data_IF_980403972824
#
_entry.id   IF_980403972824
#
_cell.length_a   1.000
_cell.length_b   1.000
_cell.length_c   1.000
_cell.angle_alpha   90.00
_cell.angle_beta   90.00
_cell.angle_gamma   90.00
#
_symmetry.space_group_name_H-M   'P 1'
#
loop_
_entity.id
_entity.type
_entity.pdbx_description
1 polymer ?
#
# COMPACT_ATOMS: atom_id res chain seq x y z
N UNK A 1 -43.29 -30.74 -44.76
CA UNK A 1 -42.96 -29.81 -43.62
C UNK A 1 -41.52 -30.38 -43.24
N UNK A 2 -40.83 -29.59 -43.43
CA UNK A 2 -39.59 -29.07 -42.45
C UNK A 2 -39.60 -29.16 -41.52
N UNK A 3 -38.93 -29.89 -40.36
CA UNK A 3 -38.83 -29.51 -39.01
C UNK A 3 -37.71 -28.27 -39.07
N UNK A 4 -38.29 -26.79 -38.04
CA UNK A 4 -36.92 -25.82 -37.92
C UNK A 4 -35.90 -26.13 -36.99
N UNK A 5 -34.60 -26.29 -37.05
CA UNK A 5 -33.53 -26.54 -37.08
C UNK A 5 -33.56 -25.42 -35.54
N UNK A 6 -33.52 -26.13 -34.71
CA UNK A 6 -32.73 -25.80 -33.13
C UNK A 6 -31.87 -24.85 -33.20
N UNK A 7 -32.05 -23.72 -33.28
CA UNK A 7 -30.69 -22.67 -33.52
C UNK A 7 -30.15 -23.10 -31.45
N UNK A 8 -29.03 -23.86 -31.59
CA UNK A 8 -28.49 -24.22 -30.08
C UNK A 8 -27.93 -22.90 -29.70
N UNK A 9 -28.08 -22.90 -28.61
CA UNK A 9 -27.54 -21.56 -27.52
C UNK A 9 -26.05 -21.65 -27.74
N UNK A 10 -25.60 -20.60 -27.99
CA UNK A 10 -23.70 -20.00 -28.75
C UNK A 10 -23.27 -19.23 -27.31
N UNK A 11 -22.18 -19.45 -27.00
CA UNK A 11 -21.72 -18.74 -25.85
C UNK A 11 -20.38 -18.30 -26.46
N UNK A 12 -19.76 -17.11 -25.90
CA UNK A 12 -18.48 -16.48 -26.70
C UNK A 12 -17.09 -17.63 -26.39
N UNK A 13 -16.19 -16.80 -27.05
CA UNK A 13 -15.31 -18.38 -27.53
C UNK A 13 -14.15 -18.44 -25.74
N UNK A 14 -14.04 -19.46 -25.86
CA UNK A 14 -12.98 -19.73 -24.86
C UNK A 14 -11.52 -18.79 -24.61
N UNK A 15 -10.89 -18.47 -25.90
CA UNK A 15 -10.35 -18.32 -25.78
C UNK A 15 -9.83 -17.13 -25.92
N UNK A 16 -8.22 -16.90 -24.93
CA UNK A 16 -8.38 -15.64 -24.83
C UNK A 16 -7.18 -15.17 -26.19
N UNK A 17 -7.33 -13.79 -26.20
CA UNK A 17 -6.52 -12.87 -27.03
C UNK A 17 -5.32 -13.50 -27.68
N UNK A 18 -4.20 -14.02 -26.48
CA UNK A 18 -3.34 -14.27 -26.89
C UNK A 18 -3.31 -16.07 -27.71
N UNK A 19 -3.96 -16.55 -26.93
CA UNK A 19 -4.03 -18.05 -27.27
C UNK A 19 -4.53 -18.20 -28.90
N UNK A 20 -5.64 -16.78 -29.56
CA UNK A 20 -5.90 -16.55 -31.01
C UNK A 20 -5.23 -16.03 -31.63
N UNK A 21 -4.01 -15.90 -31.15
CA UNK A 21 -2.66 -15.12 -31.72
C UNK A 21 -2.08 -16.05 -31.94
N UNK A 22 -1.47 -16.91 -30.75
CA UNK A 22 -0.78 -18.02 -31.43
C UNK A 22 -1.13 -19.23 -32.00
N UNK A 23 -2.33 -19.24 -32.01
CA UNK A 23 -3.24 -20.39 -33.01
C UNK A 23 -2.72 -19.29 -34.61
N UNK A 24 -2.75 -18.34 -34.85
CA UNK A 24 -2.10 -17.68 -36.19
C UNK A 24 -0.91 -17.76 -36.71
N UNK A 25 -0.04 -17.77 -35.50
CA UNK A 25 1.30 -17.88 -35.37
C UNK A 25 1.82 -19.86 -35.77
N UNK A 26 1.34 -20.55 -35.44
CA UNK A 26 0.93 -21.58 -35.71
C UNK A 26 0.42 -22.24 -36.48
N UNK A 27 -0.23 -21.59 -37.36
CA UNK A 27 -0.88 -21.72 -38.70
C UNK A 27 -0.47 -21.17 -39.49
N UNK A 28 0.55 -20.08 -39.43
CA UNK A 28 1.45 -19.26 -40.17
C UNK A 28 0.42 -18.12 -40.93
N UNK A 29 -0.37 -17.57 -40.71
CA UNK A 29 -1.84 -16.97 -40.82
C UNK A 29 -1.37 -15.66 -39.89
N UNK A 30 -1.61 -14.47 -41.12
CA UNK A 30 -1.79 -13.24 -40.66
C UNK A 30 -3.21 -12.80 -40.27
N UNK A 31 -3.37 -12.27 -39.35
CA UNK A 31 -4.32 -11.68 -38.75
C UNK A 31 -4.50 -10.18 -38.17
N UNK A 32 -4.65 -9.12 -38.70
CA UNK A 32 -4.40 -7.99 -38.43
C UNK A 32 -5.64 -7.52 -37.49
N UNK A 33 -6.98 -8.41 -37.09
CA UNK A 33 -7.87 -7.81 -35.80
C UNK A 33 -6.73 -8.61 -34.76
N UNK A 34 -5.78 -9.26 -34.95
CA UNK A 34 -5.33 -9.82 -33.38
C UNK A 34 -4.04 -9.12 -33.62
N UNK A 35 -3.22 -7.78 -34.03
CA UNK A 35 -1.63 -7.63 -34.42
C UNK A 35 -0.97 -8.50 -35.09
N UNK A 36 -1.48 -9.88 -35.53
CA UNK A 36 -0.55 -10.62 -36.45
C UNK A 36 -0.25 -10.59 -37.97
N UNK A 37 1.22 -10.15 -38.08
CA UNK A 37 1.09 -10.35 -39.31
C UNK A 37 2.42 -11.08 -39.72
N UNK A 38 2.80 -10.88 -41.00
CA UNK A 38 4.08 -11.54 -41.78
C UNK A 38 5.23 -11.39 -40.98
N UNK A 39 5.40 -9.83 -40.26
CA UNK A 39 6.56 -8.96 -39.73
C UNK A 39 6.82 -10.17 -38.19
N UNK A 40 5.72 -10.35 -37.79
CA UNK A 40 6.00 -10.78 -36.53
C UNK A 40 5.15 -12.11 -36.07
N UNK A 41 5.18 -13.21 -37.69
CA UNK A 41 4.78 -14.33 -36.97
C UNK A 41 5.52 -15.60 -36.37
N UNK A 42 6.64 -14.91 -36.37
CA UNK A 42 7.89 -16.34 -35.59
C UNK A 42 7.79 -15.19 -34.45
N UNK A 43 7.39 -13.94 -34.06
CA UNK A 43 7.72 -13.44 -32.42
C UNK A 43 6.96 -14.03 -31.46
N UNK A 44 7.33 -14.90 -30.37
CA UNK A 44 7.11 -15.20 -29.21
C UNK A 44 7.70 -14.23 -28.35
N UNK A 45 6.69 -14.49 -27.63
CA UNK A 45 6.85 -13.40 -25.90
C UNK A 45 7.64 -14.13 -25.00
N UNK A 46 8.78 -13.92 -24.94
CA UNK A 46 9.72 -14.32 -23.88
C UNK A 46 8.89 -13.74 -21.91
N UNK A 47 8.22 -15.18 -21.77
CA UNK A 47 7.61 -15.08 -20.13
C UNK A 47 8.61 -14.31 -19.14
N UNK A 48 9.58 -15.34 -19.01
CA UNK A 48 10.99 -15.47 -17.69
C UNK A 48 11.69 -15.75 -18.05
N UNK A 49 12.84 -15.59 -17.54
CA UNK A 49 14.37 -17.04 -17.85
C UNK A 49 14.58 -18.36 -17.01
N UNK A 50 14.07 -19.15 -16.81
CA UNK A 50 14.29 -20.20 -15.84
C UNK A 50 15.87 -20.38 -15.74
N UNK A 51 16.60 -20.34 -16.83
CA UNK A 51 18.16 -21.09 -16.92
C UNK A 51 19.11 -20.38 -16.85
N UNK A 52 20.54 -21.12 -17.35
CA UNK A 52 21.19 -20.22 -17.45
C UNK A 52 22.46 -21.02 -17.97
N UNK A 53 23.67 -21.22 -19.12
CA UNK A 53 24.39 -21.79 -19.40
C UNK A 53 25.52 -21.13 -20.18
N UNK A 54 26.75 -21.11 -20.20
CA UNK A 54 28.00 -20.90 -20.82
C UNK A 54 28.66 -22.03 -21.91
N UNK A 55 28.50 -22.01 -23.27
CA UNK A 55 29.40 -23.64 -24.02
C UNK A 55 30.37 -22.35 -24.08
N UNK A 56 31.23 -22.90 -23.99
CA UNK A 56 32.25 -21.84 -24.95
C UNK A 56 32.35 -20.37 -24.42
N UNK A 57 32.62 -19.26 -25.32
CA UNK A 57 32.18 -18.09 -25.17
C UNK A 57 30.59 -17.84 -25.55
N UNK A 58 29.44 -18.59 -25.67
CA UNK A 58 28.30 -18.01 -26.22
C UNK A 58 27.58 -18.51 -25.39
N UNK A 59 26.63 -17.65 -24.92
CA UNK A 59 25.36 -17.88 -23.67
C UNK A 59 24.49 -18.02 -24.36
N UNK A 60 23.36 -19.15 -23.25
CA UNK A 60 22.12 -19.77 -23.52
C UNK A 60 21.25 -19.50 -22.33
N UNK A 61 20.29 -19.75 -22.77
CA UNK A 61 18.71 -19.52 -21.89
C UNK A 61 17.83 -20.27 -21.82
N UNK A 62 17.17 -20.81 -20.68
CA UNK A 62 16.03 -21.84 -20.80
C UNK A 62 15.04 -20.87 -20.74
N UNK A 63 14.20 -21.04 -21.88
CA UNK A 63 12.92 -19.93 -21.91
C UNK A 63 12.09 -20.04 -21.50
N UNK A 64 11.00 -19.16 -20.56
CA UNK A 64 9.75 -19.72 -20.43
C UNK A 64 9.05 -18.87 -21.58
N UNK A 65 8.43 -19.59 -21.88
CA UNK A 65 7.45 -18.95 -23.49
C UNK A 65 5.85 -18.69 -22.36
N UNK A 66 5.59 -17.44 -22.98
CA UNK A 66 4.39 -17.04 -22.91
C UNK A 66 3.42 -17.23 -22.87
N UNK A 67 2.18 -17.99 -22.75
CA UNK A 67 1.13 -18.82 -22.82
C UNK A 67 1.24 -20.07 -23.13
N UNK A 68 2.87 -21.25 -22.87
CA UNK A 68 2.88 -21.96 -23.19
C UNK A 68 3.05 -22.72 -21.86
N UNK A 69 3.05 -23.94 -21.79
CA UNK A 69 3.36 -24.65 -20.55
C UNK A 69 5.10 -25.03 -20.43
N UNK A 70 5.10 -25.41 -19.64
CA UNK A 70 6.73 -25.60 -18.82
C UNK A 70 7.49 -26.78 -19.60
N UNK A 71 6.87 -27.95 -20.24
CA UNK A 71 7.32 -28.60 -21.09
C UNK A 71 7.61 -27.92 -22.48
N UNK A 72 7.10 -26.73 -22.94
CA UNK A 72 7.42 -26.15 -24.02
C UNK A 72 8.92 -25.09 -23.95
N UNK A 73 9.39 -25.07 -22.92
CA UNK A 73 10.70 -24.15 -22.46
C UNK A 73 11.79 -24.77 -23.30
N UNK A 74 12.39 -23.48 -24.05
CA UNK A 74 13.40 -24.02 -25.09
C UNK A 74 15.17 -23.37 -24.58
N UNK A 75 15.95 -24.06 -24.90
CA UNK A 75 17.32 -23.22 -25.27
C UNK A 75 17.60 -22.07 -26.09
N UNK A 76 17.53 -20.63 -25.84
CA UNK A 76 17.87 -20.03 -26.69
C UNK A 76 18.96 -19.83 -26.64
N UNK A 77 20.18 -19.30 -27.80
CA UNK A 77 21.32 -18.44 -27.54
C UNK A 77 21.22 -16.50 -27.33
N UNK A 78 21.78 -16.40 -26.76
CA UNK A 78 21.65 -15.02 -26.50
C UNK A 78 21.58 -13.55 -27.30
N UNK A 79 21.67 -14.04 -28.73
CA UNK A 79 21.97 -13.16 -29.88
C UNK A 79 20.41 -13.14 -30.51
N UNK A 80 19.49 -14.12 -29.71
CA UNK A 80 18.21 -14.99 -30.24
C UNK A 80 17.10 -13.89 -29.04
N UNK A 81 17.37 -13.00 -27.87
CA UNK A 81 16.95 -12.62 -26.88
C UNK A 81 17.31 -11.50 -27.01
N UNK A 82 15.73 -10.80 -27.87
CA UNK A 82 16.03 -9.04 -28.01
C UNK A 82 15.65 -8.54 -26.57
N UNK A 83 14.92 -9.55 -25.59
CA UNK A 83 13.96 -9.23 -24.25
C UNK A 83 14.95 -8.53 -23.17
N UNK A 84 16.02 -7.33 -23.46
CA UNK A 84 16.88 -6.36 -22.86
C UNK A 84 16.23 -6.11 -21.43
N UNK A 85 15.09 -6.06 -21.38
CA UNK A 85 14.94 -5.69 -19.67
C UNK A 85 14.49 -7.16 -19.09
N UNK A 86 14.39 -8.13 -19.11
CA UNK A 86 14.12 -9.41 -18.85
C UNK A 86 15.49 -10.10 -18.49
N UNK A 87 16.41 -9.85 -19.46
CA UNK A 87 17.75 -10.53 -19.44
C UNK A 87 18.67 -9.23 -18.55
N UNK A 88 18.59 -8.10 -18.68
CA UNK A 88 18.97 -7.39 -16.94
C UNK A 88 18.57 -7.90 -15.66
N UNK A 89 17.05 -7.82 -15.42
CA UNK A 89 16.78 -8.45 -14.22
C UNK A 89 17.01 -9.86 -14.05
N UNK A 90 17.29 -10.74 -14.98
CA UNK A 90 17.68 -12.04 -14.85
C UNK A 90 19.18 -11.98 -14.08
N UNK A 91 20.19 -11.29 -14.95
CA UNK A 91 21.43 -11.02 -14.44
C UNK A 91 21.62 -10.68 -13.35
N UNK A 92 20.47 -9.52 -12.51
CA UNK A 92 20.62 -8.77 -11.25
C UNK A 92 20.13 -9.70 -10.55
N UNK A 93 19.25 -10.54 -10.26
CA UNK A 93 18.58 -11.52 -9.46
C UNK A 93 19.83 -12.53 -9.32
N UNK A 94 20.50 -12.92 -9.99
CA UNK A 94 21.53 -13.77 -10.17
C UNK A 94 22.84 -13.51 -9.55
N UNK A 95 23.21 -12.03 -9.70
CA UNK A 95 24.41 -11.48 -9.40
C UNK A 95 24.10 -11.53 -7.46
N UNK A 96 22.74 -10.91 -7.34
CA UNK A 96 22.54 -10.99 -5.97
C UNK A 96 22.49 -11.85 -4.81
N UNK A 97 22.06 -13.26 -5.92
CA UNK A 97 21.74 -14.52 -5.57
C UNK A 97 22.83 -15.34 -4.74
N UNK A 98 23.92 -14.57 -6.36
CA UNK A 98 25.44 -15.50 -5.73
C UNK A 98 26.04 -14.91 -4.61
N UNK A 99 26.29 -13.35 -4.65
CA UNK A 99 26.14 -12.14 -3.30
C UNK A 99 26.15 -13.21 -1.96
N UNK A 100 24.53 -13.26 -1.52
CA UNK A 100 24.09 -13.36 -0.63
C UNK A 100 24.79 -15.20 -0.04
N UNK A 101 24.77 -16.21 -0.89
CA UNK A 101 25.79 -17.05 -1.26
C UNK A 101 27.06 -17.53 -0.85
N UNK A 102 27.80 -16.15 -1.00
CA UNK A 102 29.30 -15.57 -0.27
C UNK A 102 30.03 -16.34 -1.49
N UNK A 103 29.45 -16.55 -2.78
CA UNK A 103 30.01 -16.62 -4.35
C UNK A 103 30.69 -16.02 -4.74
N UNK A 104 31.91 -15.73 -6.10
CA UNK A 104 32.11 -15.09 -6.61
C UNK A 104 31.01 -14.63 -7.77
N UNK A 105 30.71 -13.14 -7.81
CA UNK A 105 29.46 -12.32 -8.65
C UNK A 105 29.71 -12.58 -10.15
N UNK A 106 30.72 -13.25 -10.49
CA UNK A 106 31.32 -13.84 -12.18
C UNK A 106 29.54 -15.31 -12.51
N UNK A 107 28.89 -14.85 -13.49
CA UNK A 107 28.13 -16.05 -13.30
C UNK A 107 28.65 -16.98 -13.66
N UNK A 108 28.41 -18.67 -13.27
CA UNK A 108 28.95 -19.79 -13.47
C UNK A 108 28.58 -19.89 -14.45
N UNK A 109 29.64 -21.27 -15.21
CA UNK A 109 29.29 -21.27 -16.69
C UNK A 109 27.90 -22.41 -16.80
N UNK A 110 27.14 -23.40 -15.37
CA UNK A 110 26.06 -23.84 -15.75
C UNK A 110 25.77 -23.33 -14.13
N UNK A 111 24.22 -22.92 -14.07
CA UNK A 111 23.79 -23.31 -12.75
C UNK A 111 23.54 -24.42 -12.06
N UNK A 112 23.64 -24.16 -10.54
CA UNK A 112 23.16 -25.46 -10.27
C UNK A 112 21.73 -25.64 -9.65
N UNK A 113 20.55 -26.50 -9.52
CA UNK A 113 19.71 -26.43 -9.78
C UNK A 113 19.04 -25.60 -8.72
N UNK A 114 19.44 -25.49 -7.12
CA UNK A 114 18.66 -24.59 -6.07
C UNK A 114 19.04 -23.05 -6.85
N UNK A 115 19.99 -22.96 -7.20
CA UNK A 115 20.13 -21.69 -7.53
C UNK A 115 18.75 -21.23 -9.00
N UNK A 116 19.04 -21.96 -10.33
CA UNK A 116 18.00 -22.37 -11.37
C UNK A 116 16.65 -22.02 -10.92
N UNK A 117 16.16 -22.48 -9.72
CA UNK A 117 14.83 -22.82 -8.77
C UNK A 117 14.77 -21.46 -8.18
N UNK A 118 15.35 -21.24 -7.83
CA UNK A 118 15.51 -19.89 -7.17
C UNK A 118 14.73 -18.54 -8.22
N UNK A 119 16.07 -18.31 -9.14
CA UNK A 119 15.72 -17.58 -10.08
C UNK A 119 13.94 -17.70 -11.12
N UNK A 120 13.60 -18.86 -10.80
CA UNK A 120 12.22 -19.22 -11.34
C UNK A 120 11.35 -18.53 -10.83
N UNK A 121 11.35 -18.88 -9.10
CA UNK A 121 10.83 -18.24 -8.36
C UNK A 121 10.46 -16.68 -8.26
N UNK A 122 12.08 -16.00 -8.15
CA UNK A 122 12.06 -14.87 -8.42
C UNK A 122 11.65 -14.18 -9.07
N UNK A 123 12.13 -14.73 -10.50
CA UNK A 123 10.77 -14.18 -11.75
C UNK A 123 9.44 -14.55 -11.73
N UNK A 124 8.92 -15.27 -11.28
CA UNK A 124 7.37 -15.58 -10.74
C UNK A 124 7.18 -14.69 -9.57
N UNK A 125 7.73 -14.58 -8.90
CA UNK A 125 7.37 -13.71 -7.39
C UNK A 125 7.25 -11.80 -8.24
N UNK A 126 8.56 -11.47 -8.89
CA UNK A 126 8.50 -10.07 -9.65
C UNK A 126 7.04 -10.16 -10.60
N UNK A 127 6.74 -10.87 -11.08
CA UNK A 127 5.57 -10.69 -11.77
C UNK A 127 4.16 -10.77 -11.14
N UNK A 128 4.19 -11.50 -10.04
CA UNK A 128 2.71 -11.53 -9.33
C UNK A 128 3.18 -9.72 -8.52
N UNK A 129 4.00 -9.03 -8.05
CA UNK A 129 4.30 -7.91 -7.61
C UNK A 129 3.74 -7.42 -8.74
N UNK A 130 3.97 -7.19 -9.80
CA UNK A 130 3.54 -6.25 -10.46
C UNK A 130 2.51 -6.33 -11.46
N UNK A 131 1.55 -7.38 -11.28
CA UNK A 131 0.00 -7.43 -11.47
C UNK A 131 -0.17 -7.02 -10.01
N UNK A 132 0.09 -7.58 -8.55
CA UNK A 132 -0.41 -6.47 -7.63
C UNK A 132 -0.20 -4.81 -7.52
N UNK A 133 1.02 -4.58 -7.84
CA UNK A 133 1.12 -2.85 -8.33
C UNK A 133 0.24 -2.13 -9.66
N UNK A 134 0.03 -3.36 -10.26
CA UNK A 134 -1.12 -2.57 -11.36
C UNK A 134 -2.59 -2.35 -10.98
N UNK A 135 -3.21 -3.79 -9.87
CA UNK A 135 -4.28 -3.84 -9.19
C UNK A 135 -4.46 -2.66 -8.50
N UNK A 136 -3.64 -2.09 -7.54
CA UNK A 136 -3.32 -1.16 -6.54
C UNK A 136 -3.33 0.13 -7.22
N UNK A 137 -2.75 0.69 -8.43
CA UNK A 137 -2.84 2.05 -9.06
C UNK A 137 -4.58 1.94 -9.82
N UNK A 138 -4.53 1.17 -9.97
CA UNK A 138 -6.34 1.02 -10.82
C UNK A 138 -6.97 1.26 -10.24
N UNK A 139 -7.06 0.86 -8.55
CA UNK A 139 -8.28 0.76 -7.40
C UNK A 139 -7.78 2.43 -6.92
N UNK A 140 -6.74 2.56 -6.63
CA UNK A 140 -6.49 4.20 -6.04
C UNK A 140 -7.09 5.58 -6.73
N UNK A 141 -7.59 6.25 -6.07
CA UNK A 141 -8.48 7.38 -6.27
C UNK A 141 -7.64 8.90 -6.13
N UNK A 142 -6.66 8.98 -5.51
CA UNK A 142 -5.71 9.87 -5.59
C UNK A 142 -4.68 9.67 -5.90
N UNK A 143 -3.63 11.36 -6.72
CA UNK A 143 -2.55 11.27 -7.44
C UNK A 143 -0.98 10.18 -7.48
N UNK A 144 -1.15 10.20 -6.32
CA UNK A 144 0.30 9.77 -5.81
C UNK A 144 0.38 8.21 -6.25
N UNK A 145 1.23 7.75 -7.03
CA UNK A 145 1.70 6.71 -7.74
C UNK A 145 1.82 5.33 -6.70
N UNK A 146 1.25 4.21 -6.44
CA UNK A 146 2.19 3.36 -5.59
C UNK A 146 3.01 2.08 -6.10
N UNK A 147 4.38 2.11 -6.37
CA UNK A 147 5.05 0.87 -6.64
C UNK A 147 5.19 0.02 -5.37
N UNK A 148 5.53 -0.98 -6.09
CA UNK A 148 5.72 -2.27 -5.23
C UNK A 148 7.31 -3.24 -5.47
N UNK A 149 7.92 -3.36 -4.54
CA UNK A 149 9.41 -3.66 -4.80
C UNK A 149 9.58 -4.81 -3.41
N UNK A 150 10.27 -6.00 -3.61
CA UNK A 150 11.09 -6.99 -2.78
C UNK A 150 11.85 -7.26 -3.62
N UNK A 151 13.33 -7.05 -2.83
CA UNK A 151 14.97 -7.34 -3.28
C UNK A 151 15.34 -8.35 -1.96
N UNK A 152 14.50 -8.88 -1.10
CA UNK A 152 14.80 -9.23 0.14
C UNK A 152 14.61 -10.77 0.14
N UNK A 153 13.33 -10.98 0.12
CA UNK A 153 12.94 -12.57 -0.16
C UNK A 153 12.04 -12.96 -1.42
N UNK A 154 11.46 -13.95 -1.36
CA UNK A 154 10.65 -14.17 -2.13
C UNK A 154 8.87 -14.51 -1.86
N UNK A 155 8.37 -13.61 -1.00
CA UNK A 155 7.12 -13.45 -0.44
C UNK A 155 6.59 -12.52 -1.56
N UNK A 156 5.61 -12.86 -1.81
CA UNK A 156 4.84 -12.56 -3.11
C UNK A 156 3.72 -11.00 -2.34
N UNK A 157 2.51 -10.85 -3.54
CA UNK A 157 1.49 -9.84 -2.76
C UNK A 157 0.92 -10.79 -1.39
N UNK A 158 0.23 -10.15 -0.85
CA UNK A 158 -0.56 -10.00 0.59
C UNK A 158 -1.78 -11.05 0.20
N UNK A 159 -1.59 -12.25 0.33
CA UNK A 159 -3.15 -13.10 0.10
C UNK A 159 -4.67 -12.64 0.33
N UNK A 160 -4.59 -11.63 1.42
CA UNK A 160 -6.15 -11.71 1.90
C UNK A 160 -6.11 -9.78 2.81
N UNK A 161 -6.01 -9.06 0.81
CA UNK A 161 -5.91 -8.00 1.57
C UNK A 161 -6.64 -7.50 0.13
N UNK A 162 -7.56 -6.35 0.52
CA UNK A 162 -7.85 -5.52 -0.46
C UNK A 162 -7.99 -4.02 -0.13
N UNK A 163 -7.55 -3.26 -1.28
CA UNK A 163 -7.08 -2.07 -1.37
C UNK A 163 -8.28 -1.30 -1.49
N UNK A 164 -8.82 -0.35 -0.31
CA UNK A 164 -10.01 0.72 -0.29
C UNK A 164 -9.36 2.20 -0.14
N UNK A 165 -9.82 3.38 -0.13
CA UNK A 165 -9.74 3.99 -0.85
C UNK A 165 -10.10 4.88 0.74
N UNK A 166 -11.66 4.27 0.75
CA UNK A 166 -12.52 5.32 1.90
C UNK A 166 -13.01 4.40 3.03
N UNK A 167 -13.59 4.76 4.11
CA UNK A 167 -13.44 3.75 5.49
C UNK A 167 -14.94 2.75 4.70
N UNK A 168 -14.88 1.95 5.30
CA UNK A 168 -16.11 0.51 4.92
C UNK A 168 -16.62 0.85 6.47
N UNK A 169 -17.29 1.17 6.20
CA UNK A 169 -18.52 0.82 7.83
C UNK A 169 -19.30 0.08 8.12
N UNK A 170 -19.16 -1.05 9.36
CA UNK A 170 -19.22 -1.66 9.37
C UNK A 170 -21.17 -1.86 9.82
N UNK A 171 -21.24 -2.83 10.70
CA UNK A 171 -22.95 -3.40 10.63
C UNK A 171 -23.13 -2.29 11.65
N UNK A 172 -24.50 -1.89 11.58
CA UNK A 172 -25.07 -0.65 13.10
C UNK A 172 -24.21 0.53 13.37
N UNK A 173 -23.47 0.67 12.12
CA UNK A 173 -23.05 2.04 11.99
C UNK A 173 -23.01 2.58 11.58
N UNK A 174 -23.46 4.48 11.39
CA UNK A 174 -23.91 5.33 10.93
C UNK A 174 -23.16 6.62 10.81
N UNK A 175 -22.45 6.86 9.83
CA UNK A 175 -21.75 8.04 9.88
C UNK A 175 -22.71 8.99 9.04
N UNK A 176 -23.35 10.35 10.06
CA UNK A 176 -23.57 11.05 10.00
C UNK A 176 -23.22 12.62 9.57
N UNK A 177 -24.19 12.89 7.84
CA UNK A 177 -23.77 13.77 7.23
C UNK A 177 -23.77 15.80 7.84
N UNK A 178 -22.90 16.01 7.92
CA UNK A 178 -22.92 17.94 7.97
C UNK A 178 -23.92 18.20 7.51
N UNK A 179 -24.71 19.24 8.27
CA UNK A 179 -26.01 19.82 7.21
C UNK A 179 -25.44 21.02 7.26
N UNK A 180 -24.15 21.33 7.64
CA UNK A 180 -23.88 22.99 6.87
C UNK A 180 -22.25 23.12 6.71
N UNK A 181 -22.23 24.09 6.12
CA UNK A 181 -20.98 24.41 5.70
C UNK A 181 -20.90 26.03 5.97
N UNK A 182 -19.33 26.67 5.02
CA UNK A 182 -19.00 28.19 5.66
C UNK A 182 -19.76 28.75 3.82
N UNK A 183 -19.39 29.93 4.25
CA UNK A 183 -19.92 31.12 3.42
C UNK A 183 -18.80 31.82 3.25
N UNK A 184 -17.73 31.24 3.56
CA UNK A 184 -16.57 32.10 3.19
C UNK A 184 -16.18 31.89 1.53
N UNK A 185 -15.82 33.60 1.15
CA UNK A 185 -15.35 33.97 0.19
C UNK A 185 -13.52 33.55 -0.20
N UNK A 186 -13.12 33.70 1.08
CA UNK A 186 -11.36 33.17 0.88
C UNK A 186 -11.69 32.92 2.16
N UNK A 187 -11.75 31.20 2.63
CA UNK A 187 -11.50 30.31 3.59
C UNK A 187 -10.05 31.10 4.96
N UNK A 188 -8.92 31.16 4.15
CA UNK A 188 -7.76 31.43 4.91
C UNK A 188 -7.64 33.09 4.85
N UNK A 189 -7.91 33.80 3.95
CA UNK A 189 -7.77 35.42 4.20
C UNK A 189 -8.58 36.03 4.61
N UNK A 190 -9.72 36.03 4.74
CA UNK A 190 -10.87 36.44 5.41
C UNK A 190 -11.96 35.16 5.46
N UNK A 191 -11.75 34.54 6.59
CA UNK A 191 -12.26 33.68 7.04
C UNK A 191 -13.60 34.33 7.71
N UNK A 192 -14.94 34.20 7.31
CA UNK A 192 -16.19 34.41 8.21
C UNK A 192 -16.31 33.51 9.83
N UNK A 193 -16.06 33.87 10.71
CA UNK A 193 -16.24 33.48 11.98
C UNK A 193 -15.25 32.55 12.27
N UNK A 194 -14.35 32.41 11.28
CA UNK A 194 -13.09 31.64 11.59
C UNK A 194 -13.31 30.20 10.66
N UNK A 195 -13.98 30.38 9.85
CA UNK A 195 -14.72 29.36 8.92
C UNK A 195 -15.02 28.07 9.77
N UNK A 196 -14.84 26.73 9.16
CA UNK A 196 -15.36 25.58 9.59
C UNK A 196 -14.38 25.19 10.94
N UNK A 197 -13.40 25.57 10.93
CA UNK A 197 -12.60 24.98 12.35
C UNK A 197 -13.39 26.17 13.47
N UNK A 198 -13.63 27.50 12.81
CA UNK A 198 -13.81 28.26 13.76
C UNK A 198 -15.65 27.98 14.58
N UNK A 199 -16.46 27.73 13.26
CA UNK A 199 -17.59 27.35 13.80
C UNK A 199 -17.73 25.96 15.27
N UNK A 200 -16.78 24.94 14.70
CA UNK A 200 -16.38 24.30 15.79
C UNK A 200 -15.68 24.73 17.00
N UNK A 201 -15.65 25.64 17.02
CA UNK A 201 -14.52 26.59 18.12
C UNK A 201 -13.04 26.28 18.06
N UNK A 202 -12.54 25.94 17.27
CA UNK A 202 -10.97 25.39 16.84
C UNK A 202 -10.37 26.85 15.89
N UNK A 203 -8.82 26.07 16.22
CA UNK A 203 -8.02 27.45 14.81
C UNK A 203 -8.10 26.23 13.47
N UNK A 204 -7.44 27.24 12.84
CA UNK A 204 -7.53 26.74 11.55
C UNK A 204 -6.17 26.31 11.31
N UNK A 205 -6.00 25.23 10.57
CA UNK A 205 -5.02 24.39 10.60
C UNK A 205 -3.83 23.97 9.94
N UNK A 206 -4.21 24.42 8.59
CA UNK A 206 -3.57 24.82 7.68
C UNK A 206 -2.79 26.59 7.78
N UNK A 207 -1.28 26.29 6.99
CA UNK A 207 -1.02 27.71 6.10
C UNK A 207 -1.51 27.58 4.67
N UNK A 208 -0.64 28.59 4.04
CA UNK A 208 -0.84 28.86 2.51
C UNK A 208 0.24 27.33 1.72
N UNK A 209 1.00 26.69 2.56
CA UNK A 209 1.29 25.90 1.48
C UNK A 209 0.22 24.61 1.88
N UNK A 210 -0.59 24.20 2.38
CA UNK A 210 -1.03 23.27 3.33
C UNK A 210 -0.73 22.16 4.49
N UNK A 211 0.81 23.26 5.30
CA UNK A 211 1.24 22.13 6.28
C UNK A 211 0.19 22.48 7.44
N UNK A 212 0.12 21.85 8.08
CA UNK A 212 -0.34 21.41 9.81
C UNK A 212 0.70 22.78 10.69
N UNK A 213 -0.45 23.36 11.49
CA UNK A 213 0.29 24.39 12.40
C UNK A 213 -0.44 24.01 13.62
N UNK A 214 -1.26 23.14 14.08
CA UNK A 214 -1.71 22.70 14.93
C UNK A 214 -0.91 21.72 15.77
N UNK A 215 -1.05 21.61 16.95
CA UNK A 215 -0.23 20.68 17.84
C UNK A 215 -0.85 19.49 17.88
N UNK A 216 -0.11 17.87 18.05
CA UNK A 216 -0.61 16.88 18.03
C UNK A 216 -1.48 16.65 19.32
N UNK A 217 -2.97 15.83 18.99
CA UNK A 217 -4.09 15.76 19.65
C UNK A 217 -4.60 16.80 19.53
N UNK A 218 -4.45 18.03 18.78
CA UNK A 218 -5.52 19.07 18.39
C UNK A 218 -6.51 18.48 16.89
N UNK A 219 -7.47 18.49 16.77
CA UNK A 219 -8.64 17.95 15.86
C UNK A 219 -8.22 19.43 14.73
N UNK A 220 -8.46 18.73 13.38
CA UNK A 220 -8.52 19.26 12.39
C UNK A 220 -9.83 19.47 11.64
N UNK A 221 -10.41 20.96 11.35
CA UNK A 221 -11.51 20.44 11.24
C UNK A 221 -11.56 21.10 9.14
N UNK A 222 -12.16 20.65 8.62
CA UNK A 222 -11.82 20.60 7.32
C UNK A 222 -13.05 21.12 6.64
N UNK A 223 -13.34 22.21 5.39
CA UNK A 223 -13.92 22.56 4.95
C UNK A 223 -15.30 21.12 4.23
N UNK A 224 -16.13 21.55 3.82
CA UNK A 224 -16.83 20.06 3.58
C UNK A 224 -18.05 20.28 2.48
N UNK A 225 -18.89 19.12 2.05
CA UNK A 225 -19.30 19.35 1.03
C UNK A 225 -20.72 20.10 1.04
N UNK A 226 -20.56 20.52 2.12
CA UNK A 226 -21.81 22.01 2.25
C UNK A 226 -21.27 23.31 2.04
N UNK A 227 -19.48 23.25 2.07
CA UNK A 227 -19.38 25.08 2.57
C UNK A 227 -19.31 25.38 1.13
N UNK A 228 -19.23 26.86 0.57
CA UNK A 228 -19.43 27.31 -0.79
C UNK A 228 -17.73 27.34 -1.43
N UNK A 229 -16.72 26.90 -0.36
CA UNK A 229 -15.17 26.88 -1.21
C UNK A 229 -15.39 25.99 -1.93
N UNK A 230 -14.80 26.01 -2.99
CA UNK A 230 -14.21 25.07 -4.45
C UNK A 230 -12.79 23.92 -3.36
N UNK A 231 -12.93 23.20 -4.28
CA UNK A 231 -11.96 22.25 -4.40
C UNK A 231 -10.53 22.59 -4.08
N UNK A 232 -10.36 23.94 -4.64
CA UNK A 232 -8.76 24.75 -4.27
C UNK A 232 -8.32 25.73 -2.60
N UNK A 233 -9.73 25.27 -2.42
CA UNK A 233 -9.75 25.70 -1.11
C UNK A 233 -8.22 25.46 -0.06
N UNK A 234 -7.76 25.92 1.18
CA UNK A 234 -6.94 25.71 1.80
C UNK A 234 -7.27 25.29 3.06
N UNK A 235 -8.57 24.97 3.24
CA UNK A 235 -8.76 24.38 4.07
C UNK A 235 -9.26 22.63 3.56
N UNK A 236 -9.06 22.55 2.39
CA UNK A 236 -9.53 20.89 2.30
C UNK A 236 -7.97 20.57 1.83
N UNK A 237 -7.07 19.74 2.30
CA UNK A 237 -5.87 19.15 1.95
C UNK A 237 -6.13 17.77 2.68
N UNK A 238 -6.20 17.00 3.79
CA UNK A 238 -6.58 15.73 3.76
C UNK A 238 -7.39 14.81 2.55
N UNK A 239 -8.67 16.01 2.04
CA UNK A 239 -9.90 15.49 1.04
C UNK A 239 -9.05 15.33 -0.31
N UNK A 240 -7.89 15.98 -0.42
CA UNK A 240 -7.67 15.92 -1.43
C UNK A 240 -6.69 14.36 -1.82
N UNK A 241 -6.17 13.79 -0.68
CA UNK A 241 -5.76 12.38 -0.50
C UNK A 241 -4.58 12.32 -1.10
N UNK A 242 -3.70 11.03 -1.43
CA UNK A 242 -2.28 10.88 -1.44
C UNK A 242 -1.90 11.72 -2.56
N UNK A 243 -0.71 12.58 -2.42
CA UNK A 243 0.14 13.70 -3.66
C UNK A 243 1.05 13.20 -4.14
N UNK A 244 1.88 12.31 -3.04
CA UNK A 244 3.34 11.57 -3.46
C UNK A 244 3.16 10.12 -4.07
N UNK A 245 4.38 9.94 -4.70
CA UNK A 245 4.55 8.69 -5.10
C UNK A 245 5.34 8.11 -4.07
N UNK A 246 4.71 6.66 -3.82
CA UNK A 246 5.12 6.13 -2.44
C UNK A 246 5.15 4.46 -3.19
N UNK A 247 6.33 3.52 -2.36
CA UNK A 247 6.93 2.45 -2.60
C UNK A 247 6.39 1.46 -1.18
N UNK A 248 5.84 0.34 -1.97
CA UNK A 248 5.53 -0.68 -0.42
C UNK A 248 6.73 -1.62 -1.10
N UNK A 249 7.31 -1.96 0.28
CA UNK A 249 9.10 -2.32 0.09
C UNK A 249 9.45 -3.67 1.00
N UNK A 250 10.47 -4.28 0.53
CA UNK A 250 9.99 -5.18 2.09
C UNK A 250 11.39 -4.96 2.69
N UNK A 251 11.35 -4.63 4.05
CA UNK A 251 12.19 -4.72 4.80
C UNK A 251 13.36 -5.71 4.42
N UNK A 252 14.38 -5.28 5.33
CA UNK A 252 15.84 -6.19 5.46
C UNK A 252 15.56 -6.47 7.09
N UNK A 253 15.28 -6.61 7.57
CA UNK A 253 15.36 -6.65 9.24
C UNK A 253 14.00 -7.37 9.98
N UNK A 254 13.52 -8.06 8.92
CA UNK A 254 12.55 -9.37 9.52
C UNK A 254 10.81 -8.30 9.95
N UNK A 255 10.81 -7.35 9.74
CA UNK A 255 9.16 -6.33 9.76
C UNK A 255 8.49 -6.44 8.62
N UNK A 256 8.79 -6.84 7.91
CA UNK A 256 7.69 -7.36 6.78
C UNK A 256 7.74 -6.39 5.73
N UNK A 257 6.87 -6.32 5.38
CA UNK A 257 6.44 -4.98 4.28
C UNK A 257 6.61 -3.82 5.41
N UNK A 258 6.90 -2.78 4.39
CA UNK A 258 7.36 -1.34 5.04
C UNK A 258 6.49 -0.05 3.51
N UNK A 259 6.43 1.09 4.23
CA UNK A 259 6.17 2.08 3.11
C UNK A 259 7.09 3.10 3.12
N UNK A 260 7.82 3.62 1.83
CA UNK A 260 9.34 4.52 1.66
C UNK A 260 8.56 5.77 0.66
N UNK A 261 8.48 6.71 0.69
CA UNK A 261 8.23 7.80 -0.02
C UNK A 261 9.65 8.36 -1.46
N UNK A 262 8.82 8.22 -2.85
CA UNK A 262 9.96 8.27 -3.38
C UNK A 262 10.63 9.39 -3.94
N UNK A 263 9.91 10.49 -2.74
CA UNK A 263 10.08 12.20 -3.44
C UNK A 263 10.36 12.75 -1.90
N UNK A 264 10.45 13.95 -2.27
CA UNK A 264 10.73 14.86 -0.81
C UNK A 264 9.79 15.23 -0.12
N UNK A 265 9.07 14.75 1.03
CA UNK A 265 7.96 15.58 2.00
C UNK A 265 8.69 16.59 2.86
N UNK A 266 7.76 17.93 2.60
CA UNK A 266 7.88 18.70 3.79
C UNK A 266 7.49 18.75 5.07
N UNK A 267 7.84 19.15 6.00
CA UNK A 267 7.83 19.04 7.45
C UNK A 267 6.38 19.48 7.64
N UNK A 268 5.54 18.76 8.61
CA UNK A 268 3.65 19.24 8.97
C UNK A 268 3.23 19.15 7.52
N UNK A 269 3.29 18.57 6.18
CA UNK A 269 3.06 18.16 5.42
C UNK A 269 1.38 16.54 5.12
N UNK A 270 0.50 16.55 4.54
CA UNK A 270 -0.43 15.88 4.99
C UNK A 270 0.47 14.31 3.90
N UNK A 271 0.03 13.54 4.27
CA UNK A 271 0.79 12.01 3.74
C UNK A 271 -0.28 11.48 3.29
N UNK A 272 -1.00 10.36 4.09
CA UNK A 272 -2.05 9.97 3.70
C UNK A 272 -2.80 9.39 5.03
N UNK A 273 -3.69 9.08 4.61
CA UNK A 273 -5.22 8.35 5.71
C UNK A 273 -5.10 6.93 6.61
N UNK A 274 -4.93 6.63 7.65
CA UNK A 274 -5.16 5.60 7.95
C UNK A 274 -6.72 5.04 8.06
N UNK A 275 -6.74 4.21 6.99
CA UNK A 275 -8.60 3.53 6.31
C UNK A 275 -8.49 2.01 6.89
N UNK A 276 -9.02 1.91 6.82
CA UNK A 276 -9.79 0.00 7.29
C UNK A 276 -11.46 0.15 6.93
N UNK A 277 -11.81 -1.02 7.93
CA UNK A 277 -13.86 -1.66 8.62
C UNK A 277 -13.48 -0.54 9.85
N UNK A 278 -13.90 0.24 10.11
CA UNK A 278 -15.01 1.33 11.24
C UNK A 278 -15.69 -0.02 11.76
N UNK A 279 -15.53 -0.62 12.86
CA UNK A 279 -16.11 -1.79 13.73
C UNK A 279 -16.30 -1.13 15.31
N UNK A 280 -17.06 -2.01 16.15
CA UNK A 280 -17.29 -0.97 17.02
C UNK A 280 -15.80 -1.79 18.24
N UNK A 281 -15.99 -1.33 19.38
CA UNK A 281 -14.58 -2.00 20.32
C UNK A 281 -14.76 -3.41 20.58
N UNK A 282 -15.85 -3.21 20.68
CA UNK A 282 -16.35 -4.74 21.23
C UNK A 282 -16.19 -5.82 20.20
N UNK A 283 -16.63 -5.52 18.94
CA UNK A 283 -16.00 -6.31 17.64
C UNK A 283 -14.47 -6.40 16.99
N UNK A 284 -13.36 -5.27 17.31
CA UNK A 284 -12.13 -5.34 17.65
C UNK A 284 -11.71 -6.10 18.77
N UNK A 285 -12.02 -6.32 19.61
CA UNK A 285 -11.82 -6.97 21.03
C UNK A 285 -11.75 -8.12 20.41
N UNK A 286 -12.78 -8.71 20.00
CA UNK A 286 -13.35 -9.83 19.12
C UNK A 286 -12.13 -10.30 18.26
N UNK A 287 -12.18 -9.78 17.66
CA UNK A 287 -10.82 -9.97 15.98
C UNK A 287 -9.47 -10.07 16.46
N UNK A 288 -9.57 -9.13 17.61
CA UNK A 288 -7.89 -8.92 18.37
C UNK A 288 -7.49 -10.43 18.90
N UNK A 289 -8.36 -11.02 19.71
CA UNK A 289 -7.56 -12.33 20.26
C UNK A 289 -7.32 -12.96 18.76
N UNK A 290 -7.49 -13.20 17.85
CA UNK A 290 -7.04 -14.10 16.49
C UNK A 290 -5.72 -13.19 16.18
N UNK A 291 -5.79 -11.79 15.79
CA UNK A 291 -4.77 -10.99 15.62
C UNK A 291 -3.46 -11.05 16.39
N UNK A 292 -3.50 -10.94 17.51
CA UNK A 292 -2.43 -10.93 18.90
C UNK A 292 -1.76 -12.54 18.53
N UNK A 293 -2.43 -13.37 17.81
CA UNK A 293 -1.87 -14.92 18.26
C UNK A 293 -0.92 -14.80 16.58
N UNK A 294 -1.54 -13.91 15.58
CA UNK A 294 -0.74 -14.03 14.25
C UNK A 294 0.44 -12.80 14.53
N UNK A 295 0.57 -12.12 15.41
CA UNK A 295 1.23 -11.02 15.50
C UNK A 295 0.77 -9.45 14.57
N UNK A 296 -0.49 -9.79 14.36
CA UNK A 296 -1.04 -8.66 13.61
C UNK A 296 -1.22 -7.28 14.14
N UNK A 297 -1.08 -5.80 13.77
CA UNK A 297 -1.02 -4.78 14.20
C UNK A 297 -2.15 -4.04 13.65
N UNK A 298 -3.30 -4.47 13.16
CA UNK A 298 -3.83 -3.42 12.01
C UNK A 298 -5.61 -2.92 12.82
N UNK A 299 -5.22 -3.06 14.02
CA UNK A 299 -6.62 -2.69 14.81
C UNK A 299 -6.01 -1.06 15.31
N UNK A 300 -6.67 0.16 15.15
CA UNK A 300 -6.38 1.34 15.19
C UNK A 300 -7.88 1.96 15.87
N UNK A 301 -7.95 2.36 17.25
CA UNK A 301 -8.75 2.76 17.96
C UNK A 301 -9.23 4.20 18.42
N UNK A 302 -10.33 4.45 17.66
CA UNK A 302 -11.09 5.87 17.47
C UNK A 302 -11.19 7.05 18.67
N UNK A 303 -10.20 6.53 19.68
CA UNK A 303 -10.09 7.02 21.22
C UNK A 303 -10.19 8.62 21.33
N UNK A 304 -10.67 9.28 20.38
CA UNK A 304 -10.14 11.21 20.19
C UNK A 304 -11.61 11.70 21.99
N UNK A 305 -12.49 10.77 21.58
CA UNK A 305 -13.42 11.44 22.65
C UNK A 305 -13.92 10.23 23.17
N UNK A 306 -13.91 9.14 23.13
CA UNK A 306 -14.82 7.63 23.33
C UNK A 306 -14.22 6.58 23.25
N UNK A 307 -13.89 5.48 23.48
CA UNK A 307 -13.56 4.11 23.28
C UNK A 307 -15.06 3.81 22.47
N UNK A 308 -15.06 3.62 21.55
CA UNK A 308 -16.40 2.93 21.33
C UNK A 308 -16.38 2.35 19.74
N UNK A 309 -15.40 2.86 18.98
CA UNK A 309 -14.93 2.62 17.40
C UNK A 309 -13.54 2.11 17.38
N UNK A 310 -13.27 1.09 16.28
CA UNK A 310 -12.11 0.66 16.09
C UNK A 310 -11.98 0.60 14.65
N UNK A 311 -10.77 1.19 14.16
CA UNK A 311 -10.72 1.20 12.24
C UNK A 311 -9.92 -0.32 11.87
N UNK A 312 -10.35 -1.28 11.37
CA UNK A 312 -9.67 -2.74 11.41
C UNK A 312 -9.20 -2.70 10.04
N UNK A 313 -7.56 -2.39 10.03
CA UNK A 313 -7.42 -2.48 8.66
C UNK A 313 -6.80 -3.75 7.84
N UNK A 314 -7.03 -4.93 8.80
CA UNK A 314 -6.44 -6.07 8.44
C UNK A 314 -6.74 -6.59 6.75
N UNK A 315 -7.87 -6.94 6.58
CA UNK A 315 -8.64 -7.28 5.33
C UNK A 315 -8.61 -6.30 4.20
N UNK A 316 -9.16 -4.72 4.91
CA UNK A 316 -9.48 -3.90 3.87
C UNK A 316 -8.63 -2.68 4.45
N UNK A 317 -7.89 -2.39 3.38
CA UNK A 317 -7.41 -1.20 4.21
C UNK A 317 -6.77 -0.59 2.39
N UNK A 318 -5.89 0.82 3.19
CA UNK A 318 -5.38 1.27 2.14
C UNK A 318 -3.61 1.34 2.32
N UNK A 319 -2.92 2.11 1.56
CA UNK A 319 -1.07 2.04 1.74
C UNK A 319 -0.31 2.15 2.84
N UNK A 320 -1.79 2.60 4.05
CA UNK A 320 -1.15 2.68 5.22
C UNK A 320 -1.31 1.50 6.39
N UNK A 321 -1.82 0.57 5.97
CA UNK A 321 -1.62 -1.36 5.92
C UNK A 321 -0.13 -1.22 6.58
N UNK A 322 0.73 -1.01 5.60
CA UNK A 322 1.93 -1.49 5.29
C UNK A 322 3.04 -0.22 5.95
N UNK A 323 2.77 0.88 7.08
CA UNK A 323 3.49 1.39 7.33
C UNK A 323 3.79 0.82 8.54
N UNK A 324 5.32 0.61 9.01
CA UNK A 324 5.53 0.36 10.23
C UNK A 324 6.02 0.98 11.36
N UNK A 325 5.68 0.59 12.82
CA UNK A 325 6.41 1.57 13.49
C UNK A 325 7.56 2.02 13.90
N UNK A 326 8.24 2.90 14.23
CA UNK A 326 8.97 3.42 15.25
C UNK A 326 8.96 4.03 16.49
N UNK A 327 9.91 3.93 17.46
CA UNK A 327 9.95 4.22 18.21
C UNK A 327 10.83 6.42 18.23
N UNK A 328 10.89 6.38 17.24
CA UNK A 328 11.24 8.25 17.12
C UNK A 328 11.05 8.24 15.25
N UNK A 329 9.51 7.90 15.28
CA UNK A 329 8.49 7.94 14.01
C UNK A 329 8.82 9.54 12.99
N UNK A 330 7.93 9.36 11.82
CA UNK A 330 9.05 10.50 10.96
C UNK A 330 6.82 11.02 10.47
N UNK A 331 5.91 10.19 10.60
CA UNK A 331 4.39 10.44 10.83
C UNK A 331 3.84 10.89 11.99
N UNK A 332 3.21 11.85 12.21
CA UNK A 332 2.42 12.16 13.23
C UNK A 332 0.92 12.02 13.03
N UNK A 333 0.12 11.28 13.99
CA UNK A 333 -1.87 11.22 13.70
C UNK A 333 -1.94 12.75 14.06
N UNK A 334 -3.12 13.04 13.23
CA UNK A 334 -3.93 14.20 13.42
C UNK A 334 -5.38 13.42 13.43
N UNK A 335 -6.82 13.81 14.05
CA UNK A 335 -8.35 13.00 14.10
C UNK A 335 -8.74 14.04 13.06
N UNK A 336 -9.28 14.23 12.01
CA UNK A 336 -10.09 15.38 11.14
C UNK A 336 -11.66 14.80 10.86
N UNK A 337 -11.76 15.90 10.68
CA UNK A 337 -13.36 16.23 10.72
C UNK A 337 -13.99 16.84 9.39
N UNK A 338 -15.00 16.17 8.23
CA UNK A 338 -14.92 16.87 7.13
C UNK A 338 -16.34 16.70 7.11
N UNK A 339 -17.26 15.40 6.27
CA UNK A 339 -18.53 15.77 6.08
C UNK A 339 -18.89 14.71 7.49
N UNK A 340 -18.17 13.58 8.44
CA UNK A 340 -18.94 13.70 9.54
C UNK A 340 -17.99 14.89 10.95
N UNK A 341 -18.99 14.92 11.47
CA UNK A 341 -18.97 15.99 12.70
C UNK A 341 -18.64 15.30 13.87
N UNK A 342 -19.29 13.18 13.92
CA UNK A 342 -19.34 13.10 15.11
C UNK A 342 -17.71 12.76 15.70
N UNK A 343 -17.62 13.26 16.70
CA UNK A 343 -15.92 13.10 17.42
C UNK A 343 -15.88 11.66 17.29
N UNK A 344 -16.61 10.93 17.73
CA UNK A 344 -16.16 9.45 17.87
C UNK A 344 -16.05 9.06 16.95
N UNK A 345 -16.32 9.21 15.39
CA UNK A 345 -16.19 8.48 14.24
C UNK A 345 -15.05 9.84 13.59
N UNK A 346 -13.66 10.46 13.95
CA UNK A 346 -12.83 10.58 13.25
C UNK A 346 -12.36 10.23 12.12
N UNK A 347 -11.46 10.77 11.01
CA UNK A 347 -10.55 9.94 10.13
C UNK A 347 -9.36 10.51 10.42
N UNK A 348 -8.49 9.64 10.37
CA UNK A 348 -6.79 9.36 11.29
C UNK A 348 -6.16 9.64 9.67
N UNK A 349 -5.54 11.31 9.69
CA UNK A 349 -5.05 11.20 9.08
C UNK A 349 -2.85 11.66 9.36
N UNK A 350 -2.01 11.27 8.66
CA UNK A 350 -0.79 11.22 8.78
C UNK A 350 -0.29 12.48 8.81
N UNK A 351 0.45 13.40 8.83
CA UNK A 351 1.36 14.47 8.82
C UNK A 351 2.92 14.21 8.93
N UNK A 352 3.68 14.38 8.16
CA UNK A 352 5.17 14.60 8.52
C UNK A 352 5.72 15.50 9.53
N UNK A 353 6.62 14.93 10.75
CA UNK A 353 7.14 15.37 11.30
C UNK A 353 7.88 16.42 11.36
N UNK A 354 8.61 15.90 9.99
CA UNK A 354 10.11 16.81 9.86
C UNK A 354 9.88 16.26 7.97
N UNK A 355 10.75 16.85 7.69
CA UNK A 355 11.26 16.55 6.18
C UNK A 355 11.86 15.47 5.96
N UNK A 356 11.48 14.63 5.27
CA UNK A 356 10.88 12.96 5.05
C UNK A 356 11.98 13.44 3.85
N UNK A 357 13.00 12.35 2.89
CA UNK A 357 13.40 12.34 1.93
C UNK A 357 13.29 11.39 1.23
N UNK A 358 13.39 11.48 -0.19
CA UNK A 358 13.41 10.34 -1.06
C UNK A 358 14.02 9.04 -0.41
N UNK A 359 13.42 7.83 -0.54
CA UNK A 359 13.99 6.57 -0.13
C UNK A 359 13.79 6.30 1.11
N UNK A 360 13.19 7.68 2.15
CA UNK A 360 13.13 7.11 3.46
C UNK A 360 11.63 6.39 3.67
N UNK A 361 11.76 5.40 4.88
CA UNK A 361 10.93 4.95 5.47
C UNK A 361 9.58 5.49 6.24
N UNK A 362 8.24 5.51 5.64
CA UNK A 362 7.41 5.96 6.77
C UNK A 362 6.96 5.20 7.42
N UNK A 363 7.03 5.65 9.16
CA UNK A 363 6.55 5.33 10.28
C UNK A 363 6.19 6.09 11.47
N UNK A 364 5.46 5.64 11.83
CA UNK A 364 4.60 6.38 12.68
C UNK A 364 4.59 5.50 14.58
N UNK A 365 4.46 6.04 15.31
CA UNK A 365 3.99 5.39 16.78
C UNK A 365 2.77 4.80 16.96
N UNK A 366 2.93 3.32 16.75
CA UNK A 366 1.76 2.57 17.09
C UNK A 366 1.34 2.70 18.95
N UNK A 367 2.22 2.92 19.50
CA UNK A 367 1.65 3.45 20.99
C UNK A 367 1.16 4.94 21.35
N UNK A 368 1.33 5.88 20.05
CA UNK A 368 0.75 7.01 20.06
C UNK A 368 1.27 8.05 21.37
N UNK A 369 2.08 7.52 21.75
CA UNK A 369 2.97 8.57 23.05
C UNK A 369 3.50 9.84 22.63
N UNK A 370 1.69 10.63 23.29
CA UNK A 370 2.40 11.97 23.07
C UNK A 370 3.48 12.58 24.54
N UNK A 371 4.20 13.29 23.64
CA UNK A 371 5.00 14.07 25.13
C UNK A 371 4.63 14.83 25.97
N UNK A 372 5.18 14.49 27.48
CA UNK A 372 4.85 15.06 28.60
C UNK A 372 4.73 16.51 28.21
N UNK A 373 5.53 17.02 27.93
CA UNK A 373 5.78 18.46 27.41
C UNK A 373 4.21 19.12 26.66
N UNK A 374 4.07 18.42 26.02
CA UNK A 374 2.13 18.94 25.45
C UNK A 374 1.39 18.50 26.34
N UNK A 375 1.64 17.74 27.35
CA UNK A 375 0.36 17.64 28.37
C UNK A 375 0.01 18.65 29.35
N UNK A 376 0.17 19.84 29.55
CA UNK A 376 0.22 21.12 30.35
C UNK A 376 -0.66 21.62 29.81
N UNK A 377 -1.20 21.64 28.22
CA UNK A 377 -2.42 22.67 27.90
C UNK A 377 -3.75 21.47 27.85
N UNK A 378 -3.84 20.21 28.45
CA UNK A 378 -4.52 19.50 28.36
C UNK A 378 -5.29 18.91 30.52
N UNK A 379 -5.11 20.27 31.00
CA UNK A 379 -5.45 20.31 32.60
C UNK A 379 -7.09 20.68 32.10
N UNK A 380 -7.82 19.59 31.69
CA UNK A 380 -9.21 19.14 31.87
C UNK A 380 -9.04 17.85 31.10
N UNK A 381 -9.30 16.74 31.52
CA UNK A 381 -10.02 15.33 31.39
C UNK A 381 -9.16 14.55 31.26
N UNK A 382 -7.72 14.07 31.79
CA UNK A 382 -6.87 13.12 31.27
C UNK A 382 -6.48 12.65 32.95
N UNK A 383 -7.47 12.40 34.05
CA UNK A 383 -7.39 11.41 35.14
C UNK A 383 -8.30 9.88 35.07
N UNK A 384 -7.77 9.44 33.85
CA UNK A 384 -7.58 7.63 33.95
C UNK A 384 -7.13 7.19 33.23
N UNK A 385 -5.52 7.33 33.84
CA UNK A 385 -4.55 5.98 33.19
C UNK A 385 -4.01 5.95 34.19
N UNK A 386 -5.30 5.15 35.11
CA UNK A 386 -4.58 4.23 36.88
C UNK A 386 -5.86 4.08 37.70
N UNK A 387 -7.22 3.27 36.89
CA UNK A 387 -8.14 2.59 37.23
C UNK A 387 -8.07 1.29 37.50
N UNK A 388 -6.97 0.47 38.07
CA UNK A 388 -7.37 -1.01 38.17
C UNK A 388 -8.59 -1.28 38.11
N UNK A 389 -8.92 -2.12 36.82
CA UNK A 389 -10.00 -3.07 36.88
C UNK A 389 -9.74 -4.54 37.41
N UNK A 390 -10.09 -4.60 38.08
CA UNK A 390 -9.94 -6.73 38.61
C UNK A 390 -9.98 -7.56 37.65
N UNK A 391 -9.48 -7.71 36.56
CA UNK A 391 -9.31 -8.31 35.41
C UNK A 391 -8.29 -8.29 34.51
N UNK A 392 -7.61 -8.91 35.36
CA UNK A 392 -5.97 -9.72 35.02
C UNK A 392 -5.59 -9.61 32.89
N UNK A 393 -5.29 -8.60 32.52
CA UNK A 393 -5.13 -8.63 31.11
C UNK A 393 -4.26 -10.14 31.02
N UNK A 394 -4.37 -10.58 30.11
CA UNK A 394 -4.16 -11.94 29.69
C UNK A 394 -2.62 -11.27 28.55
N UNK A 395 -1.53 -12.16 29.31
CA UNK A 395 -0.68 -11.68 28.87
C UNK A 395 -0.52 -11.28 27.50
N UNK A 396 -0.43 -9.81 26.87
CA UNK A 396 -0.52 -9.69 25.53
C UNK A 396 0.91 -10.32 24.58
N UNK A 397 1.12 -11.06 23.65
CA UNK A 397 2.01 -11.23 23.14
C UNK A 397 3.29 -10.47 23.06
N UNK A 398 4.22 -10.10 23.61
CA UNK A 398 4.97 -8.75 23.76
C UNK A 398 5.85 -9.17 22.66
N UNK A 399 5.68 -8.39 21.28
CA UNK A 399 6.50 -8.29 20.15
C UNK A 399 7.98 -7.01 20.06
N UNK A 400 8.93 -7.84 20.00
CA UNK A 400 10.10 -7.19 19.77
C UNK A 400 10.19 -6.01 18.90
N UNK A 401 10.51 -4.66 19.17
CA UNK A 401 10.30 -3.55 18.14
C UNK A 401 11.97 -4.10 17.30
N UNK A 402 12.00 -3.43 16.66
CA UNK A 402 12.90 -3.69 15.61
C UNK A 402 13.47 -2.17 14.66
N UNK A 403 12.82 -1.27 14.88
CA UNK A 403 12.88 -0.08 14.44
C UNK A 403 14.14 0.78 14.37
N UNK A 404 15.70 -0.06 15.31
CA UNK A 404 16.77 0.12 14.56
C UNK A 404 17.43 1.72 15.32
N UNK A 405 16.34 2.66 16.27
CA UNK A 405 16.17 3.52 16.94
C UNK A 405 17.28 3.74 18.05
N UNK A 406 18.17 4.08 18.79
CA UNK A 406 18.49 4.41 19.52
C UNK A 406 18.47 4.40 21.48
N UNK A 407 16.80 5.11 21.23
CA UNK A 407 15.88 5.64 22.08
C UNK A 407 14.54 4.00 22.14
N UNK A 408 14.84 3.20 21.30
CA UNK A 408 13.92 1.94 21.34
C UNK A 408 13.64 1.43 22.50
N UNK A 409 12.46 1.17 22.63
CA UNK A 409 11.33 0.90 23.83
C UNK A 409 11.77 -0.60 23.66
N UNK A 410 11.99 -0.99 23.08
CA UNK A 410 11.92 -2.94 22.91
C UNK A 410 11.22 -3.67 22.31
N UNK A 411 9.63 -3.16 23.06
CA UNK A 411 8.58 -3.49 22.29
C UNK A 411 7.93 -2.51 21.52
N UNK A 412 6.49 -2.82 20.69
CA UNK A 412 6.04 -2.78 20.08
C UNK A 412 4.84 -2.22 20.64
N UNK A 413 4.44 -2.20 21.77
CA UNK A 413 3.02 -1.91 22.58
C UNK A 413 3.42 -2.28 24.21
#
# INVERSE_FOLDING_TARGET
MGEPATLGCSVCCKSSWNQLQDLCRLAKLSCPALGVSKKNLYDFEVEYLCDYKKIREQEYYLVKWRGYPDSENTWEPRQNLKCVRVLKQFHKDLERELVRRHRRSKPPRHLDPNLANYLVQKAKQRRALQRWEQELNAKRSHLGRITVENEVDLDGPPRSFVYINEYRVGEGITLNQVAVGCECQDCLLAPTGGCCPGASLHKFAYNDQGQVRLKAGQPIYECNSRCCCGYDCPNRVVQKGIRYDLCIFRTNDGRGWGVRTLEKIRKNSFVMEYVGEIITSEEAERRGQIYDRQGATYLFDLDYVEDVYTVDAAYYGNISHFVNHSCDPNLQVYNVFIDNLDERLPRIAFFATRTIWAGEELTFDYNMQVDPVDMESTRMDSNFGLAGLPGSPKKRVRIECKCGTTACRKYLF
#
